data_IF_811907733678
#
_entry.id   IF_811907733678
#
_cell.length_a   1.000
_cell.length_b   1.000
_cell.length_c   1.000
_cell.angle_alpha   90.00
_cell.angle_beta   90.00
_cell.angle_gamma   90.00
#
_symmetry.space_group_name_H-M   'P 1'
#
loop_
_entity.id
_entity.type
_entity.pdbx_description
1 polymer ?
#
# COMPACT_ATOMS: atom_id res chain seq x y z
N UNK A 1 42.13 70.85 8.52
CA UNK A 1 40.73 70.06 7.91
C UNK A 1 41.30 68.78 7.12
N UNK A 2 40.74 67.70 8.62
CA UNK A 2 40.97 66.35 8.20
C UNK A 2 39.96 65.39 7.90
N UNK A 3 39.91 65.06 6.84
CA UNK A 3 38.84 64.11 6.31
C UNK A 3 38.96 62.75 6.70
N UNK A 4 38.31 62.08 7.82
CA UNK A 4 38.26 60.67 8.12
C UNK A 4 37.78 59.92 7.19
N UNK A 5 38.43 59.07 6.78
CA UNK A 5 37.76 58.19 5.85
C UNK A 5 37.35 56.80 6.39
N UNK A 6 36.12 56.42 6.36
CA UNK A 6 35.35 55.71 7.01
C UNK A 6 35.46 54.56 6.27
N UNK A 7 36.07 53.17 6.82
CA UNK A 7 36.31 51.82 6.14
C UNK A 7 35.23 51.06 7.21
N UNK A 8 34.36 50.85 6.04
CA UNK A 8 33.05 49.55 6.13
C UNK A 8 33.30 48.51 6.42
N UNK A 9 33.53 47.57 7.08
CA UNK A 9 33.86 46.08 7.40
C UNK A 9 32.57 45.50 7.00
N UNK A 10 32.63 45.06 5.65
CA UNK A 10 31.28 44.24 5.37
C UNK A 10 31.67 42.68 5.42
N UNK A 11 31.38 41.89 6.55
CA UNK A 11 31.11 40.55 6.84
C UNK A 11 30.72 39.56 6.04
N UNK A 12 31.07 39.19 5.10
CA UNK A 12 30.44 38.04 4.30
C UNK A 12 29.90 36.97 5.37
N UNK A 13 28.64 36.66 5.54
CA UNK A 13 28.55 35.59 5.87
C UNK A 13 28.25 34.36 4.99
N UNK A 14 28.87 33.68 5.33
CA UNK A 14 29.27 32.47 4.30
C UNK A 14 28.74 31.30 5.37
N UNK A 15 27.06 31.72 4.75
CA UNK A 15 26.02 30.52 5.53
C UNK A 15 26.59 29.01 4.40
N UNK A 16 27.05 28.22 5.53
CA UNK A 16 27.44 26.81 4.96
C UNK A 16 25.91 26.20 4.61
N UNK A 17 25.18 26.02 3.69
CA UNK A 17 23.91 24.87 3.37
C UNK A 17 24.61 23.61 3.55
N UNK A 18 24.85 23.03 4.64
CA UNK A 18 25.01 21.83 5.08
C UNK A 18 23.64 21.50 4.72
N UNK A 19 23.66 20.77 3.77
CA UNK A 19 22.34 20.13 2.94
C UNK A 19 21.83 18.99 3.76
N UNK A 20 21.08 18.80 5.06
CA UNK A 20 20.36 18.12 5.47
C UNK A 20 19.14 17.54 4.61
N UNK A 21 19.99 16.27 4.23
CA UNK A 21 19.01 15.32 3.57
C UNK A 21 17.88 15.12 4.55
N UNK A 22 16.76 15.99 3.55
CA UNK A 22 15.54 15.38 3.88
C UNK A 22 14.97 14.31 4.25
N UNK A 23 14.70 13.37 5.62
CA UNK A 23 14.26 12.62 5.73
C UNK A 23 13.25 12.02 4.05
N UNK A 24 13.18 11.42 3.65
CA UNK A 24 12.49 10.80 2.80
C UNK A 24 10.83 10.72 3.12
N UNK A 25 9.89 10.94 2.40
CA UNK A 25 8.75 11.46 3.38
C UNK A 25 8.20 9.74 3.34
N UNK A 26 7.09 9.28 4.33
CA UNK A 26 6.71 8.31 4.43
C UNK A 26 5.78 7.27 2.69
N UNK A 27 4.81 8.73 2.05
CA UNK A 27 4.86 8.44 0.81
C UNK A 27 6.00 8.00 -0.49
N UNK A 28 7.37 8.32 -0.69
CA UNK A 28 8.26 8.22 -1.18
C UNK A 28 8.87 6.76 -0.79
N UNK A 29 9.09 6.53 0.54
CA UNK A 29 9.32 5.15 0.62
C UNK A 29 8.14 3.99 0.71
N UNK A 30 7.10 3.83 0.98
CA UNK A 30 6.39 3.38 0.81
C UNK A 30 5.59 3.16 -1.19
N UNK A 31 5.92 3.98 -1.91
CA UNK A 31 6.00 3.98 -3.25
C UNK A 31 7.05 3.28 -4.15
N UNK A 32 7.98 3.62 -3.71
CA UNK A 32 9.22 2.80 -4.23
C UNK A 32 9.33 1.24 -3.86
N UNK A 33 8.78 0.99 -2.56
CA UNK A 33 8.55 -0.09 -2.30
C UNK A 33 7.56 -0.78 -2.62
N UNK A 34 6.30 -0.57 -3.04
CA UNK A 34 4.96 -0.77 -4.12
C UNK A 34 5.38 -1.24 -5.08
N UNK A 35 6.60 -0.32 -6.57
CA UNK A 35 7.13 -0.21 -7.28
C UNK A 35 8.06 -1.76 -7.32
N UNK A 36 8.61 -1.34 -6.74
CA UNK A 36 10.10 -2.56 -6.53
C UNK A 36 9.50 -3.82 -6.31
N UNK A 37 8.40 -4.51 -5.39
CA UNK A 37 7.82 -5.18 -4.75
C UNK A 37 6.61 -5.74 -5.83
N UNK A 38 6.23 -4.96 -6.81
CA UNK A 38 5.16 -4.98 -7.86
C UNK A 38 5.87 -5.97 -9.26
N UNK A 39 6.91 -5.36 -9.32
CA UNK A 39 7.76 -5.64 -10.48
C UNK A 39 8.15 -6.94 -10.13
N UNK A 40 8.71 -7.33 -8.77
CA UNK A 40 9.04 -8.96 -8.74
C UNK A 40 7.85 -9.92 -8.84
N UNK A 41 6.61 -9.04 -7.63
CA UNK A 41 5.15 -10.22 -8.07
C UNK A 41 4.74 -10.06 -9.28
N UNK A 42 4.50 -9.14 -10.34
CA UNK A 42 4.52 -9.69 -12.03
C UNK A 42 5.57 -10.19 -12.37
N UNK A 43 6.24 -10.62 -12.45
CA UNK A 43 6.84 -11.73 -13.16
C UNK A 43 6.52 -12.97 -12.95
N UNK A 44 5.33 -13.25 -11.86
CA UNK A 44 4.38 -14.65 -11.87
C UNK A 44 3.17 -14.24 -12.55
N UNK A 45 2.56 -15.36 -13.44
CA UNK A 45 1.43 -15.02 -14.37
C UNK A 45 0.21 -15.06 -13.21
N UNK A 46 -1.08 -14.14 -13.86
CA UNK A 46 -2.07 -13.90 -12.93
C UNK A 46 -2.29 -13.42 -12.15
N UNK A 47 -3.06 -13.42 -10.96
CA UNK A 47 -3.69 -12.43 -10.36
C UNK A 47 -2.49 -12.11 -8.88
N UNK A 48 -2.03 -10.59 -9.05
CA UNK A 48 -1.95 -10.43 -7.54
C UNK A 48 -2.36 -9.27 -7.24
N UNK A 49 -2.32 -8.90 -5.61
CA UNK A 49 -3.11 -8.06 -4.84
C UNK A 49 -2.22 -7.86 -3.20
N UNK A 50 -1.63 -6.88 -3.01
CA UNK A 50 -0.90 -6.45 -1.82
C UNK A 50 -1.47 -4.86 -1.46
N UNK A 51 -0.58 -4.85 -0.25
CA UNK A 51 -0.66 -3.27 0.29
C UNK A 51 0.86 -3.44 0.93
N UNK A 52 1.42 -2.43 -0.12
CA UNK A 52 2.72 -1.65 -0.07
C UNK A 52 2.67 -1.00 1.24
N UNK A 53 2.04 -0.32 1.64
CA UNK A 53 1.43 0.75 2.89
C UNK A 53 1.46 -0.03 4.08
N UNK A 54 0.57 -0.95 4.12
CA UNK A 54 0.63 -1.92 5.46
C UNK A 54 1.86 -3.04 5.84
N UNK A 55 2.56 -3.54 4.44
CA UNK A 55 3.90 -4.13 4.74
C UNK A 55 4.56 -3.67 5.52
N UNK A 56 4.69 -2.13 4.87
CA UNK A 56 5.76 -1.24 5.31
C UNK A 56 5.76 -0.48 6.91
N UNK A 57 4.65 -0.73 7.31
CA UNK A 57 4.10 -0.43 8.55
C UNK A 57 4.31 -1.39 9.50
N UNK A 58 4.03 -2.65 9.21
CA UNK A 58 4.23 -3.53 9.74
C UNK A 58 6.02 -3.89 10.16
N UNK A 59 6.71 -3.72 8.80
CA UNK A 59 8.16 -3.63 8.41
C UNK A 59 8.67 -2.60 9.90
N UNK A 60 7.87 -1.73 9.62
CA UNK A 60 8.27 -0.50 10.55
C UNK A 60 8.42 -0.97 11.78
N UNK A 61 7.41 -1.84 12.60
CA UNK A 61 7.36 -2.09 14.01
C UNK A 61 8.90 -2.69 13.86
N UNK A 62 8.90 -4.19 12.99
CA UNK A 62 10.45 -5.02 13.39
C UNK A 62 11.58 -3.70 13.13
N UNK A 63 11.86 -2.86 12.64
CA UNK A 63 12.40 -2.05 12.34
C UNK A 63 13.30 -1.61 13.75
N UNK A 64 12.57 -1.02 14.14
CA UNK A 64 12.02 -0.09 16.18
C UNK A 64 13.33 -1.12 16.61
N UNK A 65 13.41 -2.33 16.24
CA UNK A 65 13.61 -3.88 17.19
C UNK A 65 15.34 -3.90 16.45
N UNK A 66 15.78 -3.41 15.56
CA UNK A 66 16.63 -3.89 14.34
C UNK A 66 17.91 -3.45 15.12
N UNK A 67 19.38 -3.67 14.98
CA UNK A 67 20.00 -2.87 15.67
C UNK A 67 21.46 -3.04 14.75
N UNK A 68 22.75 -2.28 14.54
CA UNK A 68 23.73 -2.54 13.95
C UNK A 68 23.39 -2.79 12.29
N UNK A 69 23.88 -4.03 12.04
CA UNK A 69 24.56 -4.37 10.34
C UNK A 69 22.72 -4.85 10.15
N UNK A 70 22.09 -5.14 10.97
CA UNK A 70 20.98 -5.19 10.50
C UNK A 70 19.44 -3.84 10.34
N UNK A 71 20.05 -3.28 11.04
CA UNK A 71 19.77 -2.11 11.21
C UNK A 71 20.10 -1.06 9.31
N UNK A 72 21.44 -1.22 9.59
CA UNK A 72 21.86 -0.42 8.33
C UNK A 72 21.20 -1.25 7.01
N UNK A 73 21.48 -2.80 7.07
CA UNK A 73 21.19 -2.68 5.88
C UNK A 73 19.67 -2.37 5.51
N UNK A 74 18.38 -2.97 6.37
CA UNK A 74 17.31 -2.35 6.44
C UNK A 74 16.85 -0.61 5.93
N UNK A 75 17.50 0.64 6.08
CA UNK A 75 18.12 1.54 5.92
C UNK A 75 18.16 1.69 4.48
N UNK A 76 19.53 1.07 4.61
CA UNK A 76 19.92 1.36 2.55
C UNK A 76 18.84 0.57 1.95
N UNK A 77 18.11 -0.30 2.18
CA UNK A 77 17.49 -1.38 1.21
C UNK A 77 15.88 -0.38 1.13
N UNK A 78 14.84 0.09 2.11
CA UNK A 78 14.08 0.44 1.98
C UNK A 78 13.98 1.77 2.16
N UNK A 79 15.18 2.42 2.57
CA UNK A 79 15.22 3.90 2.76
C UNK A 79 14.53 4.36 3.93
N UNK A 80 14.38 3.68 5.06
CA UNK A 80 14.17 3.78 6.69
C UNK A 80 15.15 4.78 7.37
N UNK A 81 14.41 5.61 8.32
CA UNK A 81 15.60 6.49 9.27
C UNK A 81 14.81 6.39 10.82
N UNK A 82 15.71 7.58 11.19
CA UNK A 82 15.34 7.77 12.56
C UNK A 82 13.64 8.53 12.58
N UNK A 83 13.50 8.97 11.73
CA UNK A 83 12.09 9.86 11.80
C UNK A 83 11.23 9.09 11.15
N UNK A 84 11.07 7.27 10.51
CA UNK A 84 10.35 6.90 9.83
C UNK A 84 9.03 6.79 11.25
N UNK A 85 9.70 6.32 11.95
CA UNK A 85 8.03 6.34 13.63
C UNK A 85 7.58 7.15 13.66
N UNK A 86 8.00 8.57 13.89
CA UNK A 86 6.76 9.45 14.15
C UNK A 86 6.23 9.70 12.57
N UNK A 87 6.66 9.91 11.58
CA UNK A 87 6.33 10.38 10.45
C UNK A 87 5.02 9.24 10.07
N UNK A 88 5.34 7.96 9.91
CA UNK A 88 4.56 6.77 9.20
C UNK A 88 3.53 6.54 10.23
N UNK A 89 3.93 6.61 11.66
CA UNK A 89 3.07 6.55 12.66
C UNK A 89 1.28 7.76 12.34
N UNK A 90 2.02 8.98 12.29
CA UNK A 90 1.31 9.76 11.92
C UNK A 90 -0.04 9.58 10.97
N UNK A 91 0.51 9.17 9.73
CA UNK A 91 0.14 9.04 8.26
C UNK A 91 -0.67 7.52 8.70
N UNK A 92 -0.35 6.88 9.09
CA UNK A 92 -1.33 5.44 9.22
C UNK A 92 -2.27 5.83 10.21
N UNK A 93 -2.39 6.98 11.36
CA UNK A 93 -3.28 7.23 12.33
C UNK A 93 -4.52 7.97 11.15
N UNK A 94 -3.92 8.83 10.36
CA UNK A 94 -4.43 9.52 9.09
C UNK A 94 -5.41 8.83 8.51
N UNK A 95 -4.88 7.96 7.71
CA UNK A 95 -5.02 6.61 7.06
C UNK A 95 -6.37 6.24 7.57
N UNK A 96 -6.00 5.78 8.65
CA UNK A 96 -7.46 4.83 9.18
C UNK A 96 -8.87 5.79 10.40
N UNK A 97 -8.16 6.96 10.43
CA UNK A 97 -9.39 7.71 10.54
C UNK A 97 -10.86 7.92 9.63
N UNK A 98 -9.99 7.57 8.15
CA UNK A 98 -10.89 7.60 7.32
C UNK A 98 -12.01 6.37 7.23
N UNK A 99 -11.82 5.71 8.08
CA UNK A 99 -12.80 4.38 7.91
C UNK A 99 -12.71 3.56 7.18
N UNK A 100 -12.02 3.93 6.01
CA UNK A 100 -12.24 2.88 4.74
C UNK A 100 -11.51 1.81 4.85
N UNK A 101 -10.53 1.75 5.53
CA UNK A 101 -8.88 0.80 5.41
C UNK A 101 -9.45 -0.03 6.73
N UNK A 102 -9.53 -1.26 7.78
CA UNK A 102 -9.16 -1.92 8.37
C UNK A 102 -7.56 -2.89 8.62
N UNK A 103 -7.15 -2.47 8.99
CA UNK A 103 -5.32 -3.13 9.19
C UNK A 103 -5.27 -3.96 10.82
N UNK A 104 -4.83 -5.12 10.96
CA UNK A 104 -4.09 -5.84 11.94
C UNK A 104 -2.71 -6.13 11.47
N UNK A 105 -2.03 -5.02 12.54
CA UNK A 105 -0.36 -5.48 12.38
C UNK A 105 -0.18 -5.56 13.55
N UNK A 106 1.08 -6.41 13.79
CA UNK A 106 1.56 -6.79 15.12
C UNK A 106 2.51 -7.64 15.27
N UNK A 107 3.80 -7.31 15.96
CA UNK A 107 4.63 -8.45 16.71
C UNK A 107 4.25 -9.27 17.15
N UNK A 108 4.47 -10.59 17.43
CA UNK A 108 4.45 -11.80 17.54
C UNK A 108 4.95 -12.48 18.31
N UNK A 109 5.83 -12.40 19.69
CA UNK A 109 7.33 -12.99 20.46
C UNK A 109 6.97 -14.36 20.93
N UNK A 110 8.03 -15.32 20.93
CA UNK A 110 7.88 -16.49 21.67
C UNK A 110 8.00 -15.76 23.44
N UNK A 111 7.14 -16.40 24.25
CA UNK A 111 7.23 -16.08 25.43
C UNK A 111 8.43 -16.14 26.47
N UNK A 112 8.34 -15.43 27.36
CA UNK A 112 9.77 -15.26 28.58
C UNK A 112 10.77 -14.42 28.19
N UNK A 113 10.47 -13.72 27.03
CA UNK A 113 11.46 -12.45 27.05
C UNK A 113 11.20 -11.20 27.58
N UNK A 114 12.46 -10.87 28.50
CA UNK A 114 12.22 -9.21 28.72
C UNK A 114 12.36 -8.22 27.81
N UNK A 115 10.87 -7.34 27.18
CA UNK A 115 11.08 -6.65 26.57
C UNK A 115 11.46 -5.26 26.65
N UNK A 116 12.12 -4.46 25.82
CA UNK A 116 12.51 -3.26 25.69
C UNK A 116 11.66 -1.94 26.07
N UNK A 117 11.41 -1.54 27.14
CA UNK A 117 10.45 -0.52 27.35
C UNK A 117 10.59 0.22 25.65
N UNK A 118 11.49 0.58 25.67
CA UNK A 118 11.77 1.91 24.37
C UNK A 118 10.72 1.36 22.81
N UNK A 119 11.27 0.09 22.56
CA UNK A 119 10.63 -0.76 21.53
C UNK A 119 8.84 -0.81 21.73
N UNK A 120 8.27 -1.05 23.11
CA UNK A 120 7.12 -1.39 23.29
C UNK A 120 6.34 -0.11 23.20
N UNK A 121 7.20 1.19 24.27
CA UNK A 121 6.58 2.59 23.96
C UNK A 121 6.58 2.64 22.05
N UNK A 122 7.33 2.90 21.59
CA UNK A 122 7.37 2.90 20.08
C UNK A 122 6.44 2.33 19.44
N UNK A 123 6.31 0.85 19.64
CA UNK A 123 4.78 0.13 19.05
C UNK A 123 3.43 0.87 19.44
N UNK A 124 3.43 1.24 20.78
CA UNK A 124 1.96 2.08 21.54
C UNK A 124 1.73 3.28 20.87
N UNK A 125 3.09 4.00 20.81
CA UNK A 125 2.63 5.45 20.21
C UNK A 125 2.56 5.74 18.98
N UNK A 126 3.30 4.94 17.78
CA UNK A 126 3.50 5.35 16.43
C UNK A 126 2.45 4.19 15.59
N UNK A 127 1.96 3.28 16.07
CA UNK A 127 1.58 1.87 15.35
C UNK A 127 0.35 1.50 16.07
N UNK A 128 -0.46 2.09 17.46
CA UNK A 128 -1.46 1.44 17.90
C UNK A 128 -1.11 0.02 18.39
N UNK A 129 0.05 -0.48 18.29
CA UNK A 129 0.22 -1.71 18.32
C UNK A 129 1.37 -2.04 19.43
N UNK A 130 0.70 -3.28 20.52
CA UNK A 130 1.48 -3.97 21.48
C UNK A 130 1.94 -5.43 21.05
N UNK A 131 3.16 -5.54 20.78
CA UNK A 131 3.70 -7.12 20.84
C UNK A 131 3.47 -7.68 22.02
N UNK A 132 3.09 -8.95 21.63
CA UNK A 132 2.50 -9.88 22.32
C UNK A 132 3.33 -11.14 22.27
N UNK A 133 3.82 -11.86 23.51
CA UNK A 133 4.42 -13.02 23.93
C UNK A 133 3.26 -13.96 23.65
N UNK A 134 4.09 -15.01 23.18
CA UNK A 134 2.88 -16.54 23.12
C UNK A 134 3.69 -17.85 23.31
N UNK A 135 3.67 -18.95 23.76
CA UNK A 135 4.02 -20.07 23.90
C UNK A 135 4.03 -20.54 22.86
N UNK A 136 4.97 -20.33 21.73
CA UNK A 136 4.88 -21.17 20.56
C UNK A 136 5.21 -22.46 20.79
N UNK A 137 6.27 -22.97 21.47
CA UNK A 137 6.41 -24.68 21.67
C UNK A 137 5.80 -25.68 22.42
N UNK A 138 5.24 -24.98 23.42
CA UNK A 138 4.43 -26.19 23.94
C UNK A 138 3.04 -25.64 23.91
N UNK A 139 2.63 -24.28 23.38
CA UNK A 139 0.72 -24.36 22.81
C UNK A 139 0.92 -23.59 21.64
N UNK A 140 1.32 -24.42 20.45
CA UNK A 140 1.77 -23.89 19.23
C UNK A 140 0.63 -24.20 18.49
N UNK A 141 -0.25 -24.56 18.75
CA UNK A 141 -1.76 -24.64 17.81
C UNK A 141 -2.68 -23.73 18.38
N UNK A 142 -2.52 -23.60 19.91
CA UNK A 142 -3.50 -22.43 20.44
C UNK A 142 -3.04 -21.30 20.20
N UNK A 143 -1.76 -20.88 20.24
CA UNK A 143 -0.92 -19.42 19.67
C UNK A 143 -1.53 -19.71 18.14
N UNK A 144 -1.48 -20.21 17.50
CA UNK A 144 -1.66 -19.95 16.17
C UNK A 144 -3.05 -19.72 16.01
N UNK A 145 -4.08 -20.53 16.31
CA UNK A 145 -5.61 -19.85 16.84
C UNK A 145 -5.43 -18.60 17.36
N UNK A 146 -5.02 -18.14 18.45
CA UNK A 146 -5.25 -16.93 19.02
C UNK A 146 -4.24 -15.42 17.95
N UNK A 147 -3.74 -15.99 16.99
CA UNK A 147 -2.95 -14.85 16.21
C UNK A 147 -4.05 -15.39 14.78
N UNK A 148 -4.85 -16.01 14.83
CA UNK A 148 -6.06 -15.79 13.53
C UNK A 148 -7.00 -14.92 13.95
N UNK A 149 -7.58 -15.58 15.32
CA UNK A 149 -9.10 -14.92 15.94
C UNK A 149 -8.55 -13.06 15.85
N UNK A 150 -7.30 -12.93 16.87
CA UNK A 150 -7.23 -11.44 16.55
C UNK A 150 -7.16 -10.92 15.08
N UNK A 151 -6.34 -11.36 14.32
CA UNK A 151 -6.78 -10.77 13.12
C UNK A 151 -8.20 -10.79 12.42
N UNK A 152 -9.09 -12.16 12.25
CA UNK A 152 -10.42 -11.81 11.84
C UNK A 152 -10.95 -10.82 13.10
N UNK A 153 -11.31 -10.47 14.21
CA UNK A 153 -11.43 -9.47 14.64
C UNK A 153 -11.12 -8.27 14.09
N UNK A 154 -10.09 -8.02 14.09
CA UNK A 154 -9.93 -6.23 13.41
C UNK A 154 -9.80 -6.24 12.15
N UNK A 155 -10.61 -7.47 10.99
CA UNK A 155 -10.26 -7.09 9.56
C UNK A 155 -11.82 -7.65 9.44
N UNK A 156 -12.48 -7.43 10.49
CA UNK A 156 -14.21 -7.62 10.30
C UNK A 156 -14.50 -8.79 9.66
N UNK A 157 -14.15 -10.07 10.34
CA UNK A 157 -13.89 -11.53 10.04
C UNK A 157 -14.07 -11.45 8.34
N UNK A 158 -13.12 -10.72 8.05
CA UNK A 158 -12.65 -10.99 6.06
C UNK A 158 -11.78 -11.67 5.99
N UNK A 159 -10.82 -12.01 7.03
CA UNK A 159 -9.63 -12.50 6.96
C UNK A 159 -9.19 -13.54 8.25
N UNK A 160 -9.55 -14.63 8.08
CA UNK A 160 -9.69 -15.56 9.46
C UNK A 160 -8.78 -16.48 9.52
N UNK A 161 -7.70 -17.00 8.41
CA UNK A 161 -6.83 -17.39 8.52
C UNK A 161 -5.28 -17.53 7.72
N UNK A 162 -4.90 -16.54 8.47
CA UNK A 162 -3.50 -15.68 7.94
C UNK A 162 -2.74 -16.76 8.41
N UNK A 163 -1.95 -17.46 9.60
CA UNK A 163 -1.39 -17.92 9.94
C UNK A 163 -2.21 -19.40 9.58
N UNK A 164 -1.60 -20.29 8.49
CA UNK A 164 -1.62 -21.85 8.11
C UNK A 164 -1.41 -22.77 9.10
N UNK A 165 0.13 -22.21 9.40
CA UNK A 165 0.88 -23.25 9.72
C UNK A 165 2.02 -22.34 10.96
N UNK A 166 2.54 -22.82 12.37
CA UNK A 166 3.23 -22.47 13.05
C UNK A 166 4.19 -23.69 13.80
N UNK A 167 5.54 -22.46 13.28
CA UNK A 167 6.68 -23.85 13.63
C UNK A 167 6.95 -23.46 15.27
N UNK A 168 6.61 -24.63 16.27
CA UNK A 168 7.75 -24.46 17.84
C UNK A 168 8.66 -23.30 18.14
N UNK A 169 9.55 -23.79 17.30
CA UNK A 169 10.69 -22.68 17.40
C UNK A 169 11.05 -21.36 17.14
N UNK A 170 9.74 -21.09 16.23
CA UNK A 170 9.26 -19.47 16.08
C UNK A 170 9.72 -18.70 17.00
N UNK A 171 10.59 -17.61 16.53
CA UNK A 171 10.63 -16.59 17.73
C UNK A 171 10.58 -15.53 17.39
N UNK A 172 9.77 -15.18 16.33
CA UNK A 172 9.02 -13.94 15.84
C UNK A 172 8.35 -13.84 15.18
N UNK A 173 6.97 -13.35 14.79
CA UNK A 173 6.40 -13.53 13.47
C UNK A 173 5.91 -12.23 13.78
N UNK A 174 5.81 -11.24 12.20
CA UNK A 174 5.01 -10.43 11.95
C UNK A 174 3.24 -10.79 11.39
N UNK A 175 2.43 -10.11 11.87
CA UNK A 175 1.68 -10.42 10.87
C UNK A 175 0.79 -9.06 10.80
N UNK A 176 0.68 -9.11 9.17
CA UNK A 176 0.02 -7.87 8.15
C UNK A 176 -1.09 -8.46 7.74
N UNK A 177 -2.18 -7.73 8.12
CA UNK A 177 -3.78 -8.25 7.39
C UNK A 177 -4.63 -7.39 7.49
N UNK A 178 -4.79 -6.39 6.18
CA UNK A 178 -5.68 -5.18 5.73
C UNK A 178 -6.65 -5.77 4.90
N UNK A 179 -7.68 -4.66 4.70
CA UNK A 179 -9.05 -4.79 4.41
C UNK A 179 -9.68 -3.48 3.97
N UNK A 180 -9.45 -3.18 2.48
CA UNK A 180 -10.30 -1.91 1.86
C UNK A 180 -11.70 -2.15 2.27
N UNK A 181 -12.45 -0.94 2.13
CA UNK A 181 -14.06 -1.02 2.02
C UNK A 181 -14.42 0.63 1.97
N UNK A 182 -14.32 1.11 0.83
CA UNK A 182 -15.23 2.51 0.13
C UNK A 182 -15.80 2.06 -0.81
N UNK A 183 -16.95 3.08 -1.29
CA UNK A 183 -17.70 3.10 -2.23
C UNK A 183 -17.48 3.73 -3.06
N UNK A 184 -17.72 3.93 -4.27
CA UNK A 184 -17.56 4.89 -5.20
C UNK A 184 -18.31 5.93 -5.78
N UNK A 185 -17.82 7.15 -5.55
CA UNK A 185 -18.00 8.09 -5.33
C UNK A 185 -18.97 8.74 -6.42
N UNK A 186 -19.57 7.44 -7.84
CA UNK A 186 -20.21 7.76 -8.80
C UNK A 186 -20.49 6.03 -9.11
N UNK A 187 -21.55 5.64 -8.30
CA UNK A 187 -21.95 4.17 -8.40
C UNK A 187 -22.15 3.67 -10.01
N UNK A 188 -22.18 1.97 -10.07
CA UNK A 188 -22.59 1.98 -11.63
C UNK A 188 -23.75 1.37 -11.32
N UNK A 189 -24.68 1.40 -12.21
CA UNK A 189 -25.89 0.71 -12.47
C UNK A 189 -26.09 -0.63 -12.61
N UNK A 190 -26.55 -1.49 -11.71
CA UNK A 190 -26.29 -2.97 -11.64
C UNK A 190 -27.23 -3.42 -12.96
N UNK A 191 -27.97 -3.15 -13.37
CA UNK A 191 -28.72 -2.98 -14.93
C UNK A 191 -28.33 -3.26 -15.84
N UNK A 192 -26.55 -2.26 -15.91
CA UNK A 192 -25.72 -2.08 -16.99
C UNK A 192 -24.83 -2.75 -16.81
N UNK A 193 -24.72 -3.67 -15.72
CA UNK A 193 -23.39 -5.01 -15.95
C UNK A 193 -24.14 -6.42 -16.73
N UNK A 194 -23.26 -6.63 -17.56
CA UNK A 194 -23.65 -8.00 -18.37
C UNK A 194 -22.46 -8.56 -18.40
N UNK A 195 -22.42 -9.71 -19.16
CA UNK A 195 -21.79 -10.96 -19.14
C UNK A 195 -20.53 -10.73 -20.05
N UNK A 196 -19.32 -10.31 -19.99
CA UNK A 196 -18.65 -10.33 -21.48
C UNK A 196 -17.33 -10.64 -21.81
N UNK A 197 -17.10 -10.73 -22.43
CA UNK A 197 -15.31 -11.55 -22.76
C UNK A 197 -14.19 -10.48 -22.05
N UNK A 198 -13.48 -11.51 -21.22
CA UNK A 198 -12.41 -10.92 -20.95
C UNK A 198 -11.21 -12.15 -21.39
N UNK A 199 -9.79 -11.16 -21.89
CA UNK A 199 -8.97 -11.97 -22.92
C UNK A 199 -7.68 -11.74 -22.18
N UNK A 200 -7.65 -12.89 -21.79
CA UNK A 200 -5.98 -13.04 -21.03
C UNK A 200 -5.14 -13.77 -21.89
N UNK A 201 -4.03 -13.66 -23.12
CA UNK A 201 -3.84 -14.39 -24.04
C UNK A 201 -4.27 -14.91 -25.03
N UNK A 202 -4.11 -16.47 -24.85
CA UNK A 202 -5.68 -17.19 -26.23
C UNK A 202 -7.17 -17.66 -24.90
N UNK A 203 -6.41 -17.22 -23.53
CA UNK A 203 -7.68 -17.51 -22.49
C UNK A 203 -8.86 -16.54 -22.83
N UNK A 204 -10.08 -17.44 -23.29
CA UNK A 204 -11.39 -16.45 -22.88
C UNK A 204 -12.11 -16.35 -21.90
N UNK A 205 -12.41 -15.75 -20.84
CA UNK A 205 -13.25 -16.03 -20.12
C UNK A 205 -14.15 -14.73 -19.76
N UNK A 206 -15.83 -15.70 -19.20
CA UNK A 206 -16.95 -14.57 -19.53
C UNK A 206 -16.92 -13.65 -17.59
N UNK A 207 -16.99 -12.72 -17.93
CA UNK A 207 -17.18 -11.83 -16.49
C UNK A 207 -18.05 -11.36 -16.18
N UNK A 208 -18.51 -10.47 -14.98
CA UNK A 208 -19.75 -9.40 -14.98
C UNK A 208 -19.09 -8.12 -15.25
N UNK A 209 -19.56 -7.16 -16.40
CA UNK A 209 -18.81 -6.09 -16.78
C UNK A 209 -19.68 -4.87 -16.29
N UNK A 210 -19.25 -4.27 -15.33
CA UNK A 210 -19.94 -3.02 -15.04
C UNK A 210 -19.37 -2.09 -16.36
N UNK A 211 -20.50 -1.43 -16.46
CA UNK A 211 -20.56 -0.66 -17.59
C UNK A 211 -21.23 0.90 -16.88
N UNK A 212 -20.37 1.90 -17.48
CA UNK A 212 -20.89 3.67 -16.99
C UNK A 212 -20.70 4.34 -18.16
N UNK A 213 -21.03 5.91 -18.05
CA UNK A 213 -20.83 6.60 -19.25
C UNK A 213 -20.78 7.75 -18.39
N UNK A 214 -19.49 8.19 -17.78
CA UNK A 214 -19.61 9.71 -17.28
C UNK A 214 -18.28 10.36 -17.24
N UNK A 215 -18.42 11.58 -16.13
CA UNK A 215 -17.02 12.32 -16.38
C UNK A 215 -15.95 11.60 -15.43
N UNK A 216 -15.09 11.35 -16.22
CA UNK A 216 -13.91 11.15 -15.42
C UNK A 216 -12.37 11.41 -15.51
N UNK A 217 -11.04 11.62 -14.80
CA UNK A 217 -10.15 12.27 -15.24
C UNK A 217 -9.33 10.91 -15.25
N UNK A 218 -8.90 10.77 -16.97
CA UNK A 218 -8.34 9.93 -17.87
C UNK A 218 -7.10 10.92 -18.78
N UNK A 219 -6.19 9.95 -18.79
CA UNK A 219 -5.27 9.96 -19.99
C UNK A 219 -4.75 8.78 -20.48
N UNK A 220 -3.87 9.05 -21.64
CA UNK A 220 -3.73 7.80 -23.10
C UNK A 220 -1.89 7.90 -23.05
N UNK A 221 -0.72 7.86 -23.16
CA UNK A 221 -0.05 7.32 -23.33
C UNK A 221 0.26 6.15 -24.38
N UNK A 222 0.80 6.15 -25.41
CA UNK A 222 1.72 5.15 -25.99
C UNK A 222 0.65 3.89 -25.92
N UNK A 223 -0.81 4.19 -26.10
CA UNK A 223 -1.96 2.99 -25.76
C UNK A 223 -1.74 2.54 -24.84
N UNK A 224 -1.32 2.80 -23.65
CA UNK A 224 -1.45 3.17 -22.29
C UNK A 224 -2.40 3.72 -21.78
N UNK A 225 -3.47 3.37 -21.43
CA UNK A 225 -4.90 3.92 -21.15
C UNK A 225 -5.27 3.69 -18.96
N UNK A 226 -4.78 5.05 -18.64
CA UNK A 226 -5.40 5.84 -17.07
C UNK A 226 -6.46 6.43 -16.79
N UNK A 227 -7.34 5.63 -15.96
CA UNK A 227 -8.57 6.32 -15.35
C UNK A 227 -8.26 6.63 -14.03
N UNK A 228 -8.64 7.70 -13.20
CA UNK A 228 -8.92 7.74 -12.07
C UNK A 228 -10.58 7.67 -12.01
N UNK A 229 -10.72 6.43 -10.79
CA UNK A 229 -12.15 6.05 -10.00
C UNK A 229 -11.90 6.64 -8.76
N UNK A 230 -12.38 7.80 -8.37
CA UNK A 230 -13.18 8.53 -6.92
C UNK A 230 -13.80 7.50 -6.19
N UNK A 231 -13.51 7.45 -5.01
CA UNK A 231 -14.00 6.54 -3.65
C UNK A 231 -14.74 7.94 -2.89
N UNK A 232 -16.11 7.40 -1.95
CA UNK A 232 -16.57 8.87 -1.34
C UNK A 232 -15.94 8.96 -0.63
N UNK A 233 -15.93 10.21 0.26
CA UNK A 233 -14.92 11.17 1.39
C UNK A 233 -13.89 11.54 0.49
N UNK A 234 -13.65 11.59 -0.75
CA UNK A 234 -12.69 12.25 -1.70
C UNK A 234 -11.35 12.10 -1.40
N UNK A 235 -11.16 11.20 -0.89
CA UNK A 235 -9.58 11.07 -0.02
C UNK A 235 -9.04 9.68 -0.71
N UNK A 236 -9.19 8.67 -1.31
CA UNK A 236 -8.73 7.75 -2.15
C UNK A 236 -9.44 7.81 -3.55
N UNK A 237 -8.81 7.36 -4.21
CA UNK A 237 -9.18 6.62 -5.79
C UNK A 237 -8.54 5.46 -6.13
N UNK A 238 -9.13 5.05 -6.97
CA UNK A 238 -8.32 3.84 -8.18
C UNK A 238 -8.25 4.68 -8.74
N UNK A 239 -6.73 4.52 -9.30
CA UNK A 239 -6.23 4.34 -10.58
C UNK A 239 -6.27 3.25 -11.22
N UNK A 240 -6.92 2.76 -12.43
CA UNK A 240 -6.54 1.50 -13.30
C UNK A 240 -6.15 2.16 -14.22
N UNK A 241 -5.42 0.93 -14.72
CA UNK A 241 -3.92 1.28 -15.87
C UNK A 241 -3.64 -0.03 -16.78
N UNK A 242 -5.13 0.29 -18.17
CA UNK A 242 -5.11 -0.43 -18.76
C UNK A 242 -4.13 -0.45 -20.19
N UNK A 243 -3.15 -1.42 -20.25
CA UNK A 243 -2.35 -1.41 -21.79
C UNK A 243 -2.87 -2.02 -22.94
N UNK A 244 -2.00 -1.44 -23.83
CA UNK A 244 -2.41 -2.24 -25.07
C UNK A 244 -2.48 -3.81 -24.77
N UNK A 245 -2.99 -4.66 -25.47
CA UNK A 245 -3.44 -5.90 -25.54
C UNK A 245 -2.18 -6.69 -25.71
N UNK A 246 -1.22 -6.37 -26.93
CA UNK A 246 -0.27 -6.86 -26.96
C UNK A 246 0.95 -6.62 -26.37
N UNK A 247 1.18 -6.12 -25.19
CA UNK A 247 1.94 -5.40 -24.36
C UNK A 247 1.31 -5.25 -22.96
N UNK A 248 0.92 -6.47 -22.14
CA UNK A 248 0.41 -5.83 -20.69
C UNK A 248 1.13 -5.88 -19.47
N UNK A 249 2.59 -5.85 -20.40
CA UNK A 249 4.31 -5.64 -18.96
C UNK A 249 4.14 -4.45 -18.59
N UNK A 250 2.91 -3.04 -18.59
CA UNK A 250 2.89 -1.75 -17.87
C UNK A 250 3.87 -1.82 -16.96
N UNK A 251 4.37 -2.59 -15.81
CA UNK A 251 5.02 -2.45 -14.62
C UNK A 251 6.41 -3.05 -14.76
N UNK A 252 6.33 -3.64 -16.04
CA UNK A 252 8.72 -3.55 -15.76
C UNK A 252 9.36 -2.64 -16.10
N UNK A 253 8.73 -1.17 -16.65
CA UNK A 253 9.26 0.13 -16.88
C UNK A 253 8.53 0.69 -15.82
N UNK A 254 7.45 0.45 -15.23
CA UNK A 254 6.97 1.77 -14.24
C UNK A 254 7.88 2.35 -12.95
N UNK A 255 8.20 3.12 -13.01
CA UNK A 255 9.19 4.16 -11.95
C UNK A 255 7.86 5.09 -11.28
N UNK A 256 8.41 5.98 -10.34
CA UNK A 256 8.04 6.87 -9.15
C UNK A 256 7.71 8.19 -10.12
N UNK A 257 8.77 8.71 -11.59
CA UNK A 257 8.40 9.61 -12.16
C UNK A 257 7.17 9.65 -12.74
N UNK A 258 7.42 8.38 -13.79
CA UNK A 258 6.24 7.70 -14.53
C UNK A 258 5.30 7.85 -14.21
N UNK A 259 4.93 7.31 -12.75
CA UNK A 259 3.73 7.11 -12.00
C UNK A 259 3.22 8.48 -11.95
N UNK A 260 4.08 9.35 -11.64
CA UNK A 260 3.34 10.62 -11.34
C UNK A 260 3.18 11.54 -12.31
N UNK A 261 3.83 11.21 -13.64
CA UNK A 261 3.75 12.07 -15.11
C UNK A 261 2.28 11.03 -15.48
N UNK A 262 1.86 10.22 -15.34
CA UNK A 262 0.91 9.35 -15.36
C UNK A 262 -0.51 10.06 -14.43
N UNK A 263 -0.61 10.59 -13.02
CA UNK A 263 -1.27 10.66 -12.49
C UNK A 263 -1.53 12.80 -12.60
N UNK A 264 -0.39 13.09 -13.17
CA UNK A 264 -0.08 14.87 -13.15
C UNK A 264 -1.11 15.38 -14.66
N UNK A 265 -0.60 14.37 -15.65
CA UNK A 265 -1.74 14.45 -16.80
C UNK A 265 -3.23 13.92 -16.88
N UNK A 266 -3.74 13.40 -15.80
CA UNK A 266 -4.92 13.19 -16.06
C UNK A 266 -5.85 14.49 -16.04
N UNK A 267 -7.26 14.30 -17.11
CA UNK A 267 -7.84 15.76 -17.48
C UNK A 267 -9.19 15.22 -18.08
N UNK A 268 -9.73 15.97 -17.59
CA UNK A 268 -11.66 15.43 -17.64
C UNK A 268 -11.95 15.20 -18.59
N UNK A 269 -12.42 14.32 -19.25
CA UNK A 269 -12.98 13.08 -20.32
C UNK A 269 -14.54 12.62 -20.11
N UNK A 270 -15.46 12.55 -20.87
CA UNK A 270 -16.40 11.55 -21.15
C UNK A 270 -16.08 10.55 -20.97
N UNK A 271 -15.83 9.51 -20.17
CA UNK A 271 -15.80 8.31 -20.76
C UNK A 271 -16.81 7.12 -20.85
N UNK A 272 -16.75 6.17 -21.65
CA UNK A 272 -17.25 4.96 -22.08
C UNK A 272 -16.46 3.92 -20.91
N UNK A 273 -16.96 3.64 -19.48
CA UNK A 273 -16.09 2.68 -18.61
C UNK A 273 -16.49 1.57 -18.61
N UNK A 274 -15.55 0.62 -18.75
CA UNK A 274 -16.09 -0.81 -18.43
C UNK A 274 -14.95 -1.84 -17.76
N UNK A 275 -15.82 -2.16 -16.41
CA UNK A 275 -14.67 -2.59 -15.48
C UNK A 275 -15.39 -3.90 -15.05
N UNK A 276 -14.60 -5.06 -15.04
CA UNK A 276 -15.17 -6.41 -14.08
C UNK A 276 -14.83 -6.10 -12.71
N UNK A 277 -16.51 -6.83 -12.56
CA UNK A 277 -16.50 -7.08 -10.84
C UNK A 277 -15.66 -8.47 -10.65
N UNK A 278 -14.96 -8.24 -9.80
CA UNK A 278 -13.53 -8.86 -9.01
C UNK A 278 -13.66 -8.93 -7.58
N UNK A 279 -13.28 -10.07 -7.04
CA UNK A 279 -12.90 -10.11 -5.65
C UNK A 279 -11.56 -11.06 -5.78
N UNK A 280 -10.84 -10.39 -5.03
CA UNK A 280 -9.56 -11.12 -4.92
C UNK A 280 -8.88 -10.49 -3.39
N UNK A 281 -8.47 -12.49 -2.73
CA UNK A 281 -7.64 -12.54 -1.74
C UNK A 281 -6.53 -13.00 -1.87
N UNK A 282 -5.41 -12.58 -1.48
CA UNK A 282 -3.96 -12.91 -1.61
C UNK A 282 -3.31 -13.47 -0.62
N UNK A 283 -2.70 -13.90 0.20
CA UNK A 283 -2.15 -14.36 1.42
C UNK A 283 -0.51 -14.46 0.96
N UNK A 284 0.60 -14.19 1.03
CA UNK A 284 2.13 -13.92 1.06
C UNK A 284 2.91 -14.09 2.14
N UNK A 285 4.04 -15.18 2.21
CA UNK A 285 4.72 -15.38 2.88
C UNK A 285 6.43 -14.66 2.41
N UNK A 286 6.63 -13.04 3.15
CA UNK A 286 7.39 -11.88 2.53
C UNK A 286 8.67 -12.35 2.64
N UNK A 287 9.24 -13.26 3.28
CA UNK A 287 10.26 -13.72 3.67
C UNK A 287 11.16 -13.10 2.33
N UNK A 288 10.84 -13.93 1.19
CA UNK A 288 11.46 -14.26 -0.38
C UNK A 288 11.28 -13.25 -1.08
N UNK A 289 10.31 -12.27 -1.10
CA UNK A 289 9.73 -11.00 -1.72
C UNK A 289 10.68 -9.75 -0.96
N UNK A 290 11.45 -9.86 0.74
CA UNK A 290 12.15 -9.29 1.12
C UNK A 290 13.46 -9.46 0.91
N UNK A 291 13.90 -10.64 0.73
CA UNK A 291 15.16 -11.06 0.42
C UNK A 291 15.60 -10.81 -1.46
N UNK A 292 14.51 -11.00 -2.17
CA UNK A 292 14.72 -10.31 -3.77
C UNK A 292 15.10 -8.97 -3.44
N UNK A 293 14.40 -8.13 -2.93
CA UNK A 293 14.44 -6.59 -2.41
C UNK A 293 16.09 -6.15 -1.85
N UNK A 294 16.93 -7.14 -1.03
CA UNK A 294 18.07 -7.04 -0.86
C UNK A 294 17.74 -6.61 0.81
N UNK A 295 16.56 -7.25 1.77
CA UNK A 295 16.77 -7.28 3.13
C UNK A 295 16.96 -8.64 3.24
N UNK A 296 18.14 -9.09 4.02
CA UNK A 296 18.35 -10.48 4.09
C UNK A 296 18.65 -11.37 5.81
N UNK A 297 19.47 -10.11 6.11
CA UNK A 297 20.40 -10.36 7.47
C UNK A 297 18.98 -10.51 8.52
N UNK A 298 17.76 -10.04 7.97
CA UNK A 298 16.59 -10.15 9.42
C UNK A 298 16.40 -11.71 9.73
N UNK A 299 16.58 -12.50 8.63
CA UNK A 299 15.96 -13.46 8.35
C UNK A 299 16.61 -14.47 8.25
N UNK A 300 18.14 -14.53 9.50
CA UNK A 300 19.00 -15.28 9.73
C UNK A 300 19.61 -15.21 11.34
N UNK A 301 20.41 -16.56 11.77
CA UNK A 301 20.74 -16.30 12.77
C UNK A 301 21.79 -15.41 13.15
N UNK A 302 22.36 -14.82 12.16
CA UNK A 302 23.21 -12.82 12.18
C UNK A 302 22.70 -12.02 12.13
N UNK A 303 20.86 -11.72 12.54
CA UNK A 303 20.54 -10.51 13.09
C UNK A 303 20.38 -10.26 14.20
N UNK A 304 20.46 -9.13 13.90
CA UNK A 304 20.46 -8.25 15.39
C UNK A 304 19.30 -7.35 15.91
N UNK A 305 18.40 -7.89 16.58
CA UNK A 305 17.04 -7.89 17.44
C UNK A 305 17.17 -7.27 18.67
N UNK A 306 18.59 -6.85 19.14
CA UNK A 306 18.51 -6.03 20.52
C UNK A 306 18.12 -4.92 20.86
N UNK A 307 17.46 -4.27 19.82
CA UNK A 307 16.28 -3.17 20.48
C UNK A 307 15.21 -3.92 20.57
N UNK A 308 14.85 -4.96 20.63
CA UNK A 308 13.50 -5.99 21.30
C UNK A 308 13.75 -6.42 22.66
N UNK A 309 14.77 -6.77 22.81
CA UNK A 309 15.11 -7.88 24.23
C UNK A 309 16.87 -7.82 23.47
N UNK A 310 17.54 -8.10 25.03
CA UNK A 310 18.81 -8.45 25.81
C UNK A 310 18.66 -9.77 25.80
N UNK A 311 17.78 -10.82 26.15
CA UNK A 311 17.35 -11.52 26.78
C UNK A 311 18.62 -12.53 26.00
N UNK A 312 18.15 -12.66 24.93
CA UNK A 312 18.24 -13.28 23.46
C UNK A 312 18.81 -12.63 22.33
N UNK A 313 19.55 -13.70 21.40
CA UNK A 313 18.88 -13.05 19.29
C UNK A 313 18.01 -13.90 19.17
N UNK A 314 17.28 -12.70 18.69
CA UNK A 314 16.13 -12.69 17.57
C UNK A 314 16.21 -12.57 16.29
N UNK A 315 15.72 -13.42 15.44
CA UNK A 315 15.45 -13.07 13.83
C UNK A 315 13.51 -13.44 13.87
N UNK A 316 13.34 -12.37 12.25
CA UNK A 316 12.07 -12.52 11.69
C UNK A 316 12.08 -14.40 11.02
N UNK A 317 10.96 -14.90 11.71
CA UNK A 317 10.73 -16.29 11.29
C UNK A 317 10.09 -16.46 10.15
N UNK A 318 8.79 -15.53 10.33
CA UNK A 318 7.67 -14.98 8.85
C UNK A 318 6.92 -13.65 9.08
N UNK A 319 7.29 -13.07 8.23
CA UNK A 319 6.19 -11.80 7.92
C UNK A 319 4.58 -12.55 6.92
N UNK A 320 4.02 -12.48 7.54
CA UNK A 320 2.60 -12.96 6.75
C UNK A 320 1.86 -11.76 6.57
N UNK A 321 1.37 -11.29 4.91
CA UNK A 321 0.74 -10.31 4.64
C UNK A 321 -0.73 -11.55 3.88
N UNK A 322 -1.93 -10.19 4.35
CA UNK A 322 -2.92 -11.25 3.54
C UNK A 322 -4.13 -9.81 3.22
N UNK A 323 -4.06 -9.52 2.02
CA UNK A 323 -5.28 -8.59 1.71
C UNK A 323 -6.32 -9.09 0.90
N UNK A 324 -7.50 -8.25 1.29
CA UNK A 324 -8.86 -8.60 0.61
C UNK A 324 -9.27 -7.82 -0.25
N UNK A 325 -10.10 -7.52 -1.76
CA UNK A 325 -10.37 -6.35 -2.02
C UNK A 325 -12.51 -7.13 -2.46
N UNK A 326 -13.17 -6.58 -2.85
CA UNK A 326 -14.39 -6.74 -3.15
C UNK A 326 -14.73 -5.40 -4.46
N UNK A 327 -14.75 -5.62 -5.83
CA UNK A 327 -15.16 -4.60 -6.31
C UNK A 327 -16.23 -4.78 -7.27
N UNK A 328 -17.11 -4.06 -7.02
CA UNK A 328 -18.89 -4.13 -7.29
C UNK A 328 -19.54 -2.78 -7.91
N UNK A 329 -20.64 -2.90 -8.02
CA UNK A 329 -21.21 -1.85 -8.71
C UNK A 329 -21.14 -0.77 -7.38
N UNK A 330 -21.54 -1.05 -6.09
CA UNK A 330 -21.96 0.36 -5.29
C UNK A 330 -20.68 0.28 -4.58
N UNK A 331 -19.87 -0.64 -4.24
CA UNK A 331 -18.95 -0.48 -3.58
C UNK A 331 -17.36 -1.37 -3.75
N UNK A 332 -16.42 -0.88 -3.51
CA UNK A 332 -15.66 -1.90 -2.71
C UNK A 332 -16.24 -1.90 -1.14
N UNK A 333 -17.72 -2.73 -0.93
CA UNK A 333 -18.65 -3.31 -0.29
C UNK A 333 -19.87 -1.62 0.78
N UNK A 334 -20.77 -2.12 0.00
CA UNK A 334 -22.31 -1.59 0.73
C UNK A 334 -22.40 -0.46 1.27
N UNK A 335 -23.77 -0.50 0.85
CA UNK A 335 -24.79 0.09 0.87
C UNK A 335 -25.39 2.08 1.12
N UNK A 336 -26.49 2.16 0.47
CA UNK A 336 -27.70 3.45 0.39
C UNK A 336 -27.34 4.91 0.12
N UNK A 337 -28.34 5.04 -0.53
CA UNK A 337 -29.13 6.23 -1.24
C UNK A 337 -28.37 7.67 -1.44
N UNK A 338 -28.61 8.44 -2.56
CA UNK A 338 -27.60 9.55 -2.78
C UNK A 338 -28.66 10.00 -3.56
N UNK A 339 -28.87 11.89 -3.22
CA UNK A 339 -29.79 12.69 -3.43
C UNK A 339 -28.60 13.47 -4.74
N UNK A 340 -29.07 13.73 -5.86
CA UNK A 340 -28.86 14.57 -6.96
C UNK A 340 -28.87 16.17 -6.48
N UNK A 341 -27.90 16.53 -5.98
CA UNK A 341 -27.96 18.25 -6.36
C UNK A 341 -28.26 18.68 -7.74
N UNK A 342 -28.83 19.44 -8.85
CA UNK A 342 -28.20 19.62 -9.97
C UNK A 342 -28.06 21.10 -9.95
N UNK A 343 -26.86 21.65 -10.30
CA UNK A 343 -26.48 23.36 -10.09
C UNK A 343 -26.44 23.71 -11.74
N UNK A 344 -27.42 24.56 -11.97
CA UNK A 344 -27.66 25.04 -13.57
C UNK A 344 -26.10 25.97 -13.61
N UNK A 345 -25.43 25.36 -14.62
CA UNK A 345 -24.22 26.34 -14.74
C UNK A 345 -24.41 27.23 -16.44
N UNK A 346 -24.55 28.01 -16.46
CA UNK A 346 -24.41 29.29 -17.33
C UNK A 346 -23.23 29.34 -17.97
N UNK A 347 -22.71 28.03 -18.69
CA UNK A 347 -21.36 28.59 -19.87
C UNK A 347 -21.60 27.58 -20.78
N UNK A 348 -21.09 28.21 -21.94
CA UNK A 348 -21.71 27.63 -23.40
C UNK A 348 -20.83 26.01 -22.79
N UNK A 349 -21.31 24.89 -23.41
CA UNK A 349 -20.99 23.50 -23.08
C UNK A 349 -19.39 23.54 -24.10
N UNK A 350 -18.20 23.54 -23.48
CA UNK A 350 -17.67 22.93 -24.53
C UNK A 350 -17.60 22.04 -24.61
N UNK A 351 -17.69 21.10 -25.55
CA UNK A 351 -18.48 19.61 -25.75
C UNK A 351 -17.22 18.62 -25.19
N UNK A 352 -17.34 17.65 -24.53
CA UNK A 352 -16.43 16.77 -23.54
C UNK A 352 -15.69 16.22 -24.42
N UNK A 353 -14.33 15.93 -24.18
CA UNK A 353 -13.36 15.11 -24.96
C UNK A 353 -14.01 13.86 -24.81
N UNK A 354 -13.58 12.62 -25.39
CA UNK A 354 -14.99 11.43 -25.15
C UNK A 354 -13.51 10.64 -25.44
N UNK A 355 -13.81 9.83 -24.41
CA UNK A 355 -12.26 8.50 -24.33
C UNK A 355 -13.31 6.99 -23.83
N UNK A 356 -12.43 6.33 -24.44
CA UNK A 356 -13.38 4.79 -24.11
C UNK A 356 -12.23 3.89 -23.02
N UNK A 357 -12.63 3.17 -21.97
CA UNK A 357 -11.89 2.64 -20.84
C UNK A 357 -12.48 1.14 -20.67
N UNK A 358 -11.76 0.06 -21.69
CA UNK A 358 -12.91 -1.14 -21.42
C UNK A 358 -11.81 -1.92 -20.96
N UNK A 359 -11.91 -2.40 -19.65
CA UNK A 359 -10.95 -3.37 -19.19
C UNK A 359 -11.59 -4.65 -19.19
N UNK A 360 -11.39 -5.59 -20.42
CA UNK A 360 -11.57 -6.70 -21.08
C UNK A 360 -10.54 -7.39 -21.17
N UNK A 361 -9.33 -7.22 -20.63
CA UNK A 361 -8.02 -7.77 -20.81
C UNK A 361 -6.91 -7.39 -19.04
N UNK A 362 -6.10 -7.97 -18.86
CA UNK A 362 -5.11 -8.06 -18.06
C UNK A 362 -4.88 -6.28 -17.68
N UNK A 363 -5.25 -6.15 -16.56
CA UNK A 363 -4.80 -4.37 -16.38
C UNK A 363 -4.37 -4.28 -14.87
N UNK A 364 -3.63 -3.39 -14.74
CA UNK A 364 -3.20 -3.06 -13.37
C UNK A 364 -4.14 -1.83 -12.48
N UNK A 365 -4.11 -2.39 -11.28
CA UNK A 365 -4.75 -1.10 -10.64
C UNK A 365 -4.22 -0.75 -9.31
N UNK A 366 -4.19 0.99 -8.72
CA UNK A 366 -3.85 1.13 -7.57
C UNK A 366 -4.95 1.66 -6.74
N UNK A 367 -4.68 1.59 -5.21
CA UNK A 367 -5.58 2.80 -4.35
C UNK A 367 -4.72 3.49 -3.80
N UNK A 368 -5.04 4.66 -4.26
CA UNK A 368 -4.14 5.95 -3.75
C UNK A 368 -4.66 6.63 -2.84
N UNK A 369 -3.95 7.16 -1.79
CA UNK A 369 -4.13 8.18 -0.90
C UNK A 369 -4.39 9.84 -1.89
N UNK A 370 -5.27 10.45 -2.33
CA UNK A 370 -5.03 11.25 -3.06
C UNK A 370 -4.46 12.70 -2.75
N UNK A 371 -4.49 13.03 -1.40
CA UNK A 371 -3.60 13.87 -0.61
C UNK A 371 -1.84 13.45 -0.98
N UNK A 372 -1.57 12.75 -0.84
CA UNK A 372 -0.26 12.29 -0.42
C UNK A 372 0.29 11.34 -2.16
N UNK A 373 -0.57 11.39 -2.60
CA UNK A 373 0.21 9.87 -3.83
C UNK A 373 0.38 8.72 -3.17
N UNK A 374 0.12 8.09 -2.06
CA UNK A 374 0.71 7.12 -1.44
C UNK A 374 -0.23 6.18 -2.11
N UNK A 375 0.69 4.96 -2.57
CA UNK A 375 0.10 3.88 -3.06
C UNK A 375 -0.53 3.10 -1.54
N UNK A 376 -1.75 2.80 -1.50
CA UNK A 376 -2.23 2.00 -0.11
C UNK A 376 -2.29 0.57 -0.72
N UNK A 377 -2.32 0.11 -1.92
CA UNK A 377 -2.75 -0.87 -2.63
C UNK A 377 -2.09 -1.13 -3.84
N UNK A 378 -1.70 -2.54 -4.44
CA UNK A 378 -1.65 -2.27 -5.73
C UNK A 378 -1.89 -3.94 -6.20
N UNK A 379 -2.19 -3.79 -7.45
CA UNK A 379 -3.11 -5.22 -8.12
C UNK A 379 -2.60 -5.46 -9.55
N UNK A 380 -2.74 -6.02 -9.94
CA UNK A 380 -3.09 -6.95 -11.27
C UNK A 380 -3.95 -8.14 -11.35
N UNK A 381 -5.29 -7.58 -12.19
CA UNK A 381 -6.38 -8.05 -12.14
C UNK A 381 -6.23 -9.10 -13.93
N UNK A 382 -6.56 -10.50 -13.28
CA UNK A 382 -6.66 -11.24 -14.17
C UNK A 382 -7.80 -12.31 -14.49
N UNK A 383 -8.34 -13.13 -14.99
CA UNK A 383 -9.53 -13.83 -14.80
C UNK A 383 -8.95 -15.17 -16.16
#
# INVERSE_FOLDING_TARGET
MMKFARIVFVSALILSLTGTAFAAAPAEIINNFALNAGKILSQSEGTFFFSPFSIITAFGMAYKGASGDTEAEIEKVLGFNLELHGNLGSYVRDIEKSGQISSANRVWLRDGLKLNQDFQSTLYLYYNSEPEELDFKNETEKSRVKINDWVSSKTNNRINNLLQNLDPETQLILTNAIYFNARWEKTFNKKSTTSEDFYDGEKVTKVPMMKKRDNFAFAEFDGVKIIRLPYEQGRMSMIAVLPPKENDNVLANLDAEILKKWISSLDRYEVDLWLPKFKTEKRYELKNLFNSLGVKLAFTDFANFSGITDDEKLKIDAIIHQTFIDVDEEKTEAAAATAVVMLKATAMPMRPKLAEFHADHPFVYFILDDYTNTILFMGRQTF
#
